data_IF_039444353176
#
_entry.id   IF_039444353176
#
_cell.length_a   1.000
_cell.length_b   1.000
_cell.length_c   1.000
_cell.angle_alpha   90.00
_cell.angle_beta   90.00
_cell.angle_gamma   90.00
#
_symmetry.space_group_name_H-M   'P 1'
#
loop_
_entity.id
_entity.type
_entity.pdbx_description
1 polymer ?
#
# COMPACT_ATOMS: atom_id res chain seq x y z
N UNK A 1 28.17 -10.38 -41.32
CA UNK A 1 28.23 -9.16 -42.60
C UNK A 1 27.94 -8.04 -42.44
N UNK A 2 28.54 -7.10 -42.70
CA UNK A 2 28.32 -5.92 -42.95
C UNK A 2 28.61 -5.39 -44.31
N UNK A 3 26.71 -4.85 -44.17
CA UNK A 3 26.56 -4.74 -46.05
C UNK A 3 26.38 -2.79 -45.91
N UNK A 4 26.74 -2.52 -46.87
CA UNK A 4 27.28 -0.39 -47.09
C UNK A 4 25.66 -0.04 -47.52
N UNK A 5 25.16 0.86 -46.64
CA UNK A 5 24.43 1.29 -46.17
C UNK A 5 23.15 0.71 -45.47
N UNK A 6 23.54 -0.06 -44.68
CA UNK A 6 22.87 -0.25 -43.50
C UNK A 6 22.34 0.73 -42.59
N UNK A 7 21.50 1.29 -41.61
CA UNK A 7 21.29 1.87 -41.06
C UNK A 7 22.33 1.74 -39.71
N UNK A 8 22.91 2.99 -38.79
CA UNK A 8 23.55 2.77 -37.98
C UNK A 8 23.05 1.57 -36.51
N UNK A 9 21.95 1.92 -36.02
CA UNK A 9 21.49 1.23 -34.97
C UNK A 9 21.34 -0.25 -35.07
N UNK A 10 21.14 -0.89 -36.39
CA UNK A 10 21.19 -2.05 -36.68
C UNK A 10 22.27 -2.63 -36.12
N UNK A 11 23.66 -1.91 -36.52
CA UNK A 11 24.79 -2.78 -35.80
C UNK A 11 24.46 -2.71 -34.42
N UNK A 12 24.53 -1.74 -33.74
CA UNK A 12 24.22 -1.61 -32.10
C UNK A 12 22.93 -2.99 -32.10
N UNK A 13 22.05 -3.01 -31.86
CA UNK A 13 21.36 -4.17 -32.05
C UNK A 13 21.98 -5.63 -32.26
N UNK A 14 22.68 -5.88 -33.10
CA UNK A 14 23.50 -6.35 -33.50
C UNK A 14 24.38 -7.05 -32.66
N UNK A 15 25.34 -5.94 -32.50
CA UNK A 15 26.54 -6.16 -31.74
C UNK A 15 26.21 -6.29 -30.15
N UNK A 16 24.64 -5.81 -29.59
CA UNK A 16 24.09 -6.73 -28.68
C UNK A 16 23.68 -7.76 -28.34
N UNK A 17 22.97 -8.52 -29.45
CA UNK A 17 22.61 -9.12 -29.32
C UNK A 17 24.02 -10.81 -29.72
N UNK A 18 24.97 -10.04 -30.24
CA UNK A 18 26.16 -10.99 -30.55
C UNK A 18 26.99 -11.24 -29.13
N UNK A 19 26.78 -9.83 -28.50
CA UNK A 19 27.27 -9.77 -26.75
C UNK A 19 26.60 -10.68 -25.79
N UNK A 20 25.27 -10.62 -25.84
CA UNK A 20 24.56 -11.67 -24.90
C UNK A 20 24.30 -13.17 -25.63
N UNK A 21 24.54 -13.53 -26.79
CA UNK A 21 24.56 -14.57 -27.05
C UNK A 21 26.15 -15.83 -27.65
N UNK A 22 26.75 -15.05 -27.95
CA UNK A 22 28.53 -15.47 -28.17
C UNK A 22 29.23 -16.01 -26.81
N UNK A 23 29.57 -17.43 -26.82
CA UNK A 23 30.54 -18.08 -25.77
C UNK A 23 31.72 -17.18 -25.48
N UNK A 24 32.67 -16.54 -26.54
CA UNK A 24 33.58 -16.07 -26.12
C UNK A 24 34.07 -14.30 -26.78
N UNK A 25 32.79 -13.92 -26.47
CA UNK A 25 32.84 -12.13 -27.44
C UNK A 25 32.97 -11.65 -25.70
N UNK A 26 33.98 -10.98 -25.75
CA UNK A 26 33.99 -10.27 -24.52
C UNK A 26 33.85 -8.55 -25.01
N UNK A 27 33.07 -7.38 -24.06
CA UNK A 27 32.58 -6.22 -24.52
C UNK A 27 33.35 -5.39 -23.21
N UNK A 28 34.18 -4.38 -23.46
CA UNK A 28 34.70 -3.67 -22.54
C UNK A 28 34.24 -1.96 -23.02
N UNK A 29 33.19 -1.68 -22.58
CA UNK A 29 32.59 0.04 -23.35
C UNK A 29 32.83 -0.72 -25.02
N UNK A 30 33.28 0.13 -25.67
CA UNK A 30 33.57 0.82 -27.39
C UNK A 30 34.10 -0.64 -27.41
N UNK A 31 34.97 -1.13 -26.93
CA UNK A 31 35.84 -2.38 -26.84
C UNK A 31 35.60 -3.82 -27.26
N UNK A 32 35.14 -5.05 -28.14
CA UNK A 32 34.84 -5.75 -28.48
C UNK A 32 36.06 -7.22 -28.91
N UNK A 33 36.27 -8.05 -28.21
CA UNK A 33 37.34 -9.35 -28.63
C UNK A 33 36.95 -10.81 -28.29
N UNK A 34 37.67 -11.46 -29.37
CA UNK A 34 37.29 -12.71 -28.94
C UNK A 34 38.75 -13.40 -28.08
N UNK A 35 38.28 -14.81 -27.12
CA UNK A 35 39.23 -14.92 -26.31
C UNK A 35 39.00 -16.24 -26.11
N UNK A 36 39.90 -17.24 -25.76
CA UNK A 36 39.32 -18.77 -25.47
C UNK A 36 38.63 -19.27 -24.40
N UNK A 37 38.42 -18.45 -23.29
CA UNK A 37 37.55 -18.15 -21.83
C UNK A 37 36.61 -18.05 -22.35
N UNK A 38 35.20 -18.64 -22.09
CA UNK A 38 33.66 -18.11 -22.07
C UNK A 38 33.87 -17.39 -21.04
N UNK A 39 32.71 -15.95 -21.56
CA UNK A 39 32.51 -15.23 -20.60
C UNK A 39 31.68 -15.65 -19.53
N UNK A 40 31.88 -14.48 -18.14
CA UNK A 40 31.44 -14.58 -16.81
C UNK A 40 30.05 -14.73 -17.18
N UNK A 41 29.77 -14.05 -17.74
CA UNK A 41 27.90 -14.10 -18.09
C UNK A 41 27.04 -15.19 -18.51
N UNK A 42 28.44 -15.83 -19.72
CA UNK A 42 27.87 -17.10 -19.94
C UNK A 42 27.72 -18.07 -19.14
N UNK A 43 28.30 -18.60 -18.20
CA UNK A 43 28.66 -19.25 -17.14
C UNK A 43 27.90 -19.12 -16.39
N UNK A 44 27.44 -17.89 -15.41
CA UNK A 44 26.08 -17.49 -15.13
C UNK A 44 24.88 -18.19 -15.29
N UNK A 45 24.59 -17.84 -16.50
CA UNK A 45 23.16 -18.06 -18.01
C UNK A 45 23.27 -19.37 -17.19
N UNK A 46 24.55 -20.37 -18.12
CA UNK A 46 24.47 -21.52 -17.92
C UNK A 46 24.32 -22.61 -16.71
N UNK A 47 24.56 -21.84 -15.22
CA UNK A 47 24.20 -21.89 -13.97
C UNK A 47 23.06 -21.71 -13.59
N UNK A 48 22.56 -20.56 -14.12
CA UNK A 48 21.21 -20.10 -13.98
C UNK A 48 19.48 -21.11 -14.29
N UNK A 49 20.49 -21.36 -15.44
CA UNK A 49 19.19 -22.44 -16.36
C UNK A 49 19.58 -24.14 -15.52
N UNK A 50 20.79 -24.18 -15.00
CA UNK A 50 21.06 -25.71 -14.10
C UNK A 50 20.39 -25.50 -12.98
N UNK A 51 19.70 -23.87 -12.03
CA UNK A 51 19.04 -24.73 -11.06
C UNK A 51 17.81 -24.87 -11.32
N UNK A 52 16.95 -25.40 -10.55
CA UNK A 52 15.83 -26.47 -10.50
C UNK A 52 14.77 -25.62 -10.22
N UNK A 53 14.00 -25.23 -10.82
CA UNK A 53 12.22 -24.26 -10.79
C UNK A 53 12.20 -23.80 -8.80
N UNK A 54 12.66 -25.52 -8.09
CA UNK A 54 11.88 -25.52 -6.33
C UNK A 54 12.76 -24.62 -5.92
N UNK A 55 13.92 -24.85 -6.06
CA UNK A 55 15.15 -24.42 -5.33
C UNK A 55 15.06 -22.49 -5.36
N UNK A 56 15.00 -22.21 -6.45
CA UNK A 56 15.04 -20.59 -7.16
C UNK A 56 13.60 -20.00 -6.16
N UNK A 57 12.67 -20.86 -6.21
CA UNK A 57 11.41 -20.18 -5.75
C UNK A 57 11.90 -20.45 -4.01
N UNK A 58 12.49 -21.65 -3.51
CA UNK A 58 12.21 -21.58 -1.98
C UNK A 58 13.40 -20.26 -1.40
N UNK A 59 14.65 -20.01 -2.36
CA UNK A 59 15.38 -18.86 -2.24
C UNK A 59 14.83 -17.80 -2.29
N UNK A 60 13.79 -17.26 -2.93
CA UNK A 60 12.98 -16.49 -3.30
C UNK A 60 12.34 -15.76 -2.42
N UNK A 61 11.46 -16.74 -1.70
CA UNK A 61 10.31 -17.14 -0.78
C UNK A 61 11.42 -16.75 0.65
N UNK A 62 12.83 -17.40 0.97
CA UNK A 62 13.68 -16.84 2.33
C UNK A 62 13.94 -15.66 2.13
N UNK A 63 13.93 -14.88 1.17
CA UNK A 63 14.91 -13.18 0.70
C UNK A 63 13.53 -12.71 1.03
N UNK A 64 12.66 -12.81 0.20
CA UNK A 64 10.95 -12.23 0.92
C UNK A 64 10.65 -12.37 2.04
N UNK A 65 10.69 -13.20 2.85
CA UNK A 65 10.81 -13.42 4.53
C UNK A 65 12.19 -12.71 5.04
N UNK A 66 13.42 -12.81 4.32
CA UNK A 66 14.17 -12.02 5.03
C UNK A 66 14.27 -10.55 5.16
N UNK A 67 13.66 -10.06 4.12
CA UNK A 67 13.74 -8.65 3.56
C UNK A 67 12.20 -7.99 4.41
N UNK A 68 11.55 -8.51 5.08
CA UNK A 68 10.19 -8.07 5.64
C UNK A 68 9.41 -7.45 4.72
N UNK A 69 9.56 -7.76 3.76
CA UNK A 69 8.96 -7.83 2.24
C UNK A 69 7.31 -8.70 2.47
N UNK A 70 6.81 -9.74 3.38
CA UNK A 70 6.25 -10.61 4.30
C UNK A 70 5.42 -9.93 5.24
N UNK A 71 3.90 -9.77 4.86
CA UNK A 71 3.57 -9.36 6.24
C UNK A 71 3.31 -10.59 7.07
N UNK A 72 3.54 -11.04 7.80
CA UNK A 72 3.67 -12.04 9.41
C UNK A 72 2.49 -12.25 10.10
N UNK A 73 2.44 -10.65 10.73
CA UNK A 73 0.78 -9.85 11.25
C UNK A 73 0.54 -8.89 10.46
N UNK A 74 -0.85 -8.90 10.39
CA UNK A 74 -2.18 -7.95 9.79
C UNK A 74 -3.12 -7.49 10.43
N UNK A 75 -3.03 -6.25 10.49
CA UNK A 75 -4.24 -5.71 11.49
C UNK A 75 -5.44 -5.88 10.76
N UNK A 76 -6.55 -5.73 11.67
CA UNK A 76 -7.69 -6.19 10.76
C UNK A 76 -8.69 -4.61 10.34
N UNK A 77 -8.13 -3.80 10.83
CA UNK A 77 -8.19 -2.45 10.58
C UNK A 77 -7.33 -2.26 9.25
N UNK A 78 -6.00 -2.50 8.78
CA UNK A 78 -5.49 -2.49 7.21
C UNK A 78 -6.60 -4.01 6.31
N UNK A 79 -6.87 -4.56 6.31
CA UNK A 79 -8.01 -5.39 5.87
C UNK A 79 -9.07 -4.39 5.39
N UNK A 80 -10.32 -4.18 6.06
CA UNK A 80 -10.77 -2.91 6.11
C UNK A 80 -10.42 -2.28 4.87
N UNK A 81 -9.61 -1.15 5.49
CA UNK A 81 -9.10 -0.25 4.51
C UNK A 81 -8.99 -0.74 2.51
N UNK A 82 -8.01 -1.72 2.60
CA UNK A 82 -7.88 -2.51 1.41
C UNK A 82 -9.48 -2.95 0.77
N UNK A 83 -10.24 -3.82 1.84
CA UNK A 83 -11.51 -3.92 1.32
C UNK A 83 -12.14 -3.08 1.06
N UNK A 84 -12.17 -1.95 1.65
CA UNK A 84 -13.14 -0.68 0.85
C UNK A 84 -12.47 -0.09 0.02
N UNK A 85 -10.88 0.21 -0.59
CA UNK A 85 -10.25 0.62 -1.51
C UNK A 85 -10.64 -0.22 -2.68
N UNK A 86 -10.05 -1.29 -2.54
CA UNK A 86 -10.84 -2.43 -3.94
C UNK A 86 -11.49 -3.27 -4.09
N UNK A 87 -12.24 -3.59 -3.03
CA UNK A 87 -12.96 -5.20 -3.11
C UNK A 87 -14.35 -4.19 -2.67
N UNK A 88 -15.11 -3.62 -2.10
CA UNK A 88 -16.34 -3.61 -1.50
C UNK A 88 -17.26 -2.59 -2.65
N UNK A 89 -16.48 -1.68 -3.23
CA UNK A 89 -17.10 -0.79 -4.05
C UNK A 89 -19.00 -0.76 -4.37
N UNK A 90 -18.99 -1.53 -5.35
CA UNK A 90 -20.45 -1.87 -5.35
C UNK A 90 -21.48 -2.71 -4.03
N UNK A 91 -20.30 -3.66 -4.12
CA UNK A 91 -20.91 -5.22 -3.23
C UNK A 91 -21.35 -5.35 -2.03
N UNK A 92 -22.03 -6.27 -1.29
CA UNK A 92 -21.90 -6.02 -0.06
C UNK A 92 -21.33 -7.16 0.59
N UNK A 93 -20.85 -8.26 -0.08
CA UNK A 93 -19.85 -9.09 0.03
C UNK A 93 -18.79 -9.27 -1.07
N UNK A 94 -17.88 -10.01 0.08
CA UNK A 94 -16.69 -10.81 -0.78
C UNK A 94 -16.32 -12.12 -0.57
N UNK A 95 -16.10 -13.09 -1.23
CA UNK A 95 -15.38 -14.23 -1.06
C UNK A 95 -14.37 -14.05 -0.45
N UNK A 96 -13.72 -15.37 0.43
CA UNK A 96 -12.61 -15.28 1.29
C UNK A 96 -11.56 -15.96 -0.42
N UNK A 97 -12.18 -16.78 -1.21
CA UNK A 97 -10.87 -17.16 -1.99
C UNK A 97 -10.54 -16.56 -3.11
N UNK A 98 -11.94 -15.50 -3.30
CA UNK A 98 -11.22 -14.40 -4.60
C UNK A 98 -10.53 -13.73 -3.73
N UNK A 99 -10.96 -12.84 -2.94
CA UNK A 99 -9.85 -12.09 -1.58
C UNK A 99 -8.39 -12.76 -1.64
N UNK A 100 -7.77 -13.80 -1.35
CA UNK A 100 -6.71 -14.56 -1.37
C UNK A 100 -6.35 -14.82 -3.19
N UNK A 101 -6.94 -15.06 -3.91
CA UNK A 101 -6.44 -14.78 -5.45
C UNK A 101 -5.93 -13.55 -5.81
N UNK A 102 -7.11 -12.37 -5.52
CA UNK A 102 -6.06 -11.11 -5.76
C UNK A 102 -4.87 -10.55 -5.15
N UNK A 103 -5.15 -10.96 -3.68
CA UNK A 103 -3.83 -10.89 -2.86
C UNK A 103 -2.79 -11.22 -3.47
N UNK A 104 -2.97 -12.61 -3.82
CA UNK A 104 -1.70 -13.47 -4.41
C UNK A 104 -1.23 -12.73 -6.22
N UNK A 105 -1.99 -12.16 -6.37
CA UNK A 105 -2.34 -12.10 -7.90
C UNK A 105 -1.52 -10.59 -7.99
N UNK A 106 -2.30 -9.90 -7.21
CA UNK A 106 -1.70 -8.12 -8.02
C UNK A 106 -0.43 -7.65 -7.06
N UNK A 107 0.84 -7.28 -7.57
CA UNK A 107 1.88 -6.78 -6.95
C UNK A 107 1.90 -5.70 -6.25
N UNK A 108 0.80 -4.58 -6.02
CA UNK A 108 0.09 -3.48 -5.29
C UNK A 108 -0.52 -3.90 -4.04
N UNK A 109 -1.37 -5.00 -4.13
CA UNK A 109 -1.54 -5.36 -2.82
C UNK A 109 -0.43 -5.74 -1.67
N UNK A 110 -1.09 -6.05 -0.34
CA UNK A 110 -0.30 -6.35 0.19
C UNK A 110 0.18 -7.78 0.51
N UNK A 111 1.65 -8.12 0.37
CA UNK A 111 1.91 -9.36 0.47
C UNK A 111 2.10 -10.52 1.71
N UNK A 112 0.81 -11.52 1.89
CA UNK A 112 0.91 -12.09 2.81
C UNK A 112 1.82 -13.19 3.32
N UNK A 113 2.48 -13.10 4.38
CA UNK A 113 2.92 -14.82 4.19
C UNK A 113 2.53 -16.17 4.02
N UNK A 114 0.70 -16.15 4.80
CA UNK A 114 0.30 -17.38 4.78
C UNK A 114 -1.00 -16.83 4.69
N UNK A 115 -1.53 -17.93 4.21
CA UNK A 115 -3.19 -18.07 4.38
C UNK A 115 -4.03 -17.79 5.67
N UNK A 116 -3.18 -18.87 6.74
CA UNK A 116 -3.67 -18.33 8.12
C UNK A 116 -3.12 -17.12 8.54
N UNK A 117 -2.55 -16.01 7.96
CA UNK A 117 -2.38 -14.68 8.44
C UNK A 117 -3.75 -14.35 8.23
N UNK A 118 -4.35 -13.96 7.40
CA UNK A 118 -5.50 -13.73 6.15
C UNK A 118 -6.35 -14.16 7.52
N UNK A 119 -6.67 -15.60 7.66
CA UNK A 119 -8.05 -16.25 8.89
C UNK A 119 -7.87 -16.04 10.02
N UNK A 120 -6.40 -15.53 10.31
CA UNK A 120 -6.55 -14.98 11.81
C UNK A 120 -6.47 -13.15 12.19
N UNK A 121 -6.47 -12.55 11.02
CA UNK A 121 -6.67 -11.13 11.09
C UNK A 121 -8.27 -11.14 10.56
N UNK A 122 -9.05 -12.36 9.84
CA UNK A 122 -10.33 -12.17 10.07
C UNK A 122 -11.23 -12.39 11.20
N UNK A 123 -10.60 -13.47 11.91
CA UNK A 123 -10.86 -14.12 13.36
C UNK A 123 -10.70 -12.69 14.12
N UNK A 124 -9.98 -11.97 14.05
CA UNK A 124 -9.47 -10.91 15.09
C UNK A 124 -10.61 -9.50 14.75
N UNK A 125 -11.16 -9.41 13.28
CA UNK A 125 -11.68 -8.11 12.95
C UNK A 125 -13.19 -8.85 13.31
N UNK A 126 -13.49 -10.12 13.38
CA UNK A 126 -15.03 -10.59 13.40
C UNK A 126 -15.19 -10.38 14.94
N UNK A 127 -14.34 -10.80 16.09
CA UNK A 127 -14.06 -10.12 17.70
C UNK A 127 -14.13 -9.07 17.32
N UNK A 128 -13.69 -7.85 17.04
CA UNK A 128 -13.65 -6.47 16.91
C UNK A 128 -14.83 -6.49 16.24
N UNK A 129 -16.28 -6.84 15.47
CA UNK A 129 -17.17 -6.38 15.18
C UNK A 129 -16.91 -5.59 14.00
N UNK A 130 -15.28 -5.17 13.12
CA UNK A 130 -14.79 -4.42 12.10
C UNK A 130 -15.53 -4.86 10.86
N UNK A 131 -16.04 -6.35 10.35
CA UNK A 131 -16.41 -6.83 9.43
C UNK A 131 -17.35 -8.11 10.15
N UNK A 132 -18.11 -8.60 9.23
CA UNK A 132 -18.71 -10.40 9.20
C UNK A 132 -18.44 -10.98 8.89
N UNK A 133 -18.63 -12.17 8.99
CA UNK A 133 -18.48 -13.40 8.35
C UNK A 133 -19.72 -14.52 8.54
N UNK A 134 -19.72 -14.73 7.05
CA UNK A 134 -21.17 -15.59 6.55
C UNK A 134 -20.06 -16.61 5.64
N UNK A 135 -20.41 -18.05 6.37
CA UNK A 135 -20.35 -19.49 5.77
C UNK A 135 -20.47 -19.49 4.48
N UNK A 136 -21.63 -19.25 3.97
CA UNK A 136 -22.31 -19.21 3.03
C UNK A 136 -23.02 -17.93 2.10
N UNK A 137 -23.44 -17.64 1.45
CA UNK A 137 -24.58 -17.08 0.73
C UNK A 137 -25.52 -17.96 -0.03
N UNK A 138 -26.87 -18.11 0.78
CA UNK A 138 -28.09 -18.68 -0.52
C UNK A 138 -28.41 -17.73 -0.78
N UNK A 139 -29.18 -18.65 -2.13
CA UNK A 139 -29.59 -17.80 -3.30
C UNK A 139 -30.99 -16.95 -3.39
N UNK A 140 -31.06 -17.06 -2.43
CA UNK A 140 -32.12 -15.74 -1.76
C UNK A 140 -31.31 -14.62 -1.12
N UNK A 141 -30.20 -14.80 -1.63
CA UNK A 141 -29.30 -13.55 -0.68
C UNK A 141 -29.19 -13.62 0.88
N UNK A 142 -29.65 -14.15 1.54
CA UNK A 142 -29.41 -14.09 2.87
C UNK A 142 -28.46 -14.95 2.95
N UNK A 143 -27.68 -14.76 4.57
CA UNK A 143 -26.57 -14.93 4.73
C UNK A 143 -26.57 -16.62 5.66
N UNK A 144 -25.96 -17.53 5.79
CA UNK A 144 -26.15 -18.42 6.39
C UNK A 144 -24.45 -18.64 7.17
N UNK A 145 -25.09 -18.94 8.82
CA UNK A 145 -24.00 -18.66 10.09
C UNK A 145 -23.02 -17.26 9.74
N UNK A 146 -23.84 -16.08 9.80
CA UNK A 146 -23.63 -14.78 9.72
C UNK A 146 -23.30 -14.53 11.43
N UNK A 147 -21.68 -14.25 11.66
CA UNK A 147 -21.49 -14.07 12.97
C UNK A 147 -20.91 -12.47 12.36
N UNK A 148 -21.28 -11.54 13.51
CA UNK A 148 -20.39 -10.43 13.68
C UNK A 148 -20.29 -10.36 15.25
N UNK A 149 -19.25 -10.38 15.78
CA UNK A 149 -18.27 -10.41 17.16
C UNK A 149 -18.49 -11.47 17.58
N UNK A 150 -17.67 -12.20 18.38
CA UNK A 150 -17.54 -13.12 19.28
C UNK A 150 -16.15 -14.30 18.38
N UNK A 151 -16.03 -14.92 19.10
CA UNK A 151 -14.88 -15.97 18.86
C UNK A 151 -15.15 -17.17 17.65
N UNK A 152 -15.13 -17.26 17.16
CA UNK A 152 -15.46 -18.28 15.84
C UNK A 152 -14.74 -19.08 14.67
N UNK A 153 -15.03 -20.36 14.72
CA UNK A 153 -14.21 -20.70 13.57
C UNK A 153 -13.63 -20.22 12.35
N UNK A 154 -13.00 -19.88 11.55
CA UNK A 154 -13.14 -19.32 10.44
C UNK A 154 -12.87 -20.32 9.38
N UNK A 155 -13.73 -20.70 8.08
CA UNK A 155 -13.58 -22.32 7.39
C UNK A 155 -13.19 -21.11 6.14
N UNK A 156 -12.04 -21.33 5.35
CA UNK A 156 -11.73 -20.74 4.42
C UNK A 156 -12.10 -21.82 2.80
N UNK A 157 -13.07 -21.54 2.63
CA UNK A 157 -14.31 -22.75 1.15
C UNK A 157 -14.55 -21.49 0.80
N UNK A 158 -14.52 -21.85 -0.71
CA UNK A 158 -14.87 -21.03 -1.89
C UNK A 158 -16.80 -20.25 -1.89
N UNK A 159 -17.34 -20.65 -0.84
CA UNK A 159 -18.76 -20.40 -0.45
C UNK A 159 -18.45 -19.52 0.80
N UNK A 160 -17.29 -19.56 1.50
CA UNK A 160 -17.27 -18.37 2.47
C UNK A 160 -17.17 -17.16 2.05
N UNK A 161 -17.84 -16.06 2.79
CA UNK A 161 -17.82 -14.61 2.20
C UNK A 161 -17.55 -14.25 3.46
N UNK A 162 -17.09 -12.55 3.34
CA UNK A 162 -16.65 -11.45 4.41
C UNK A 162 -18.16 -10.45 3.87
N UNK A 163 -18.75 -10.20 4.67
CA UNK A 163 -19.94 -9.00 4.77
C UNK A 163 -19.17 -7.81 5.70
N UNK A 164 -20.08 -6.60 4.64
CA UNK A 164 -19.52 -5.39 5.33
C UNK A 164 -20.37 -5.43 6.82
N UNK A 165 -19.66 -4.92 7.79
CA UNK A 165 -20.23 -4.74 9.32
C UNK A 165 -21.63 -4.17 9.62
N UNK A 166 -21.69 -3.15 8.45
CA UNK A 166 -23.34 -2.05 8.33
C UNK A 166 -24.37 -3.02 7.84
N UNK A 167 -23.93 -3.80 7.07
CA UNK A 167 -24.86 -4.85 6.28
C UNK A 167 -25.18 -6.13 6.93
N UNK A 168 -23.78 -6.67 7.66
CA UNK A 168 -24.12 -7.89 8.63
C UNK A 168 -24.99 -7.17 9.72
N UNK A 169 -24.58 -6.26 10.84
CA UNK A 169 -25.37 -5.69 11.77
C UNK A 169 -26.65 -5.59 11.29
N UNK A 170 -27.43 -4.90 9.80
CA UNK A 170 -28.72 -4.62 9.30
C UNK A 170 -29.43 -6.04 9.52
N UNK A 171 -28.44 -7.12 8.81
CA UNK A 171 -29.35 -8.38 8.53
C UNK A 171 -29.54 -9.19 9.73
N UNK A 172 -28.39 -9.12 11.35
CA UNK A 172 -28.98 -10.01 12.31
C UNK A 172 -29.31 -8.97 12.77
N UNK A 173 -30.22 -7.71 12.90
CA UNK A 173 -31.00 -6.76 13.86
C UNK A 173 -32.48 -7.17 12.74
N UNK A 174 -32.08 -7.39 11.50
CA UNK A 174 -33.68 -7.76 10.94
C UNK A 174 -34.13 -9.30 11.29
N UNK A 175 -33.10 -10.23 11.26
CA UNK A 175 -33.62 -11.23 12.06
C UNK A 175 -33.61 -11.07 13.31
N UNK A 176 -33.08 -10.46 13.72
CA UNK A 176 -33.75 -10.69 15.49
C UNK A 176 -35.62 -9.83 15.77
N UNK A 177 -36.52 -10.93 16.15
CA UNK A 177 -37.80 -10.34 15.60
C UNK A 177 -37.80 -9.11 17.16
N UNK A 178 -38.29 -7.73 16.41
CA UNK A 178 -38.81 -6.48 16.96
C UNK A 178 -39.32 -6.75 18.38
N UNK A 179 -39.19 -6.84 19.00
CA UNK A 179 -40.55 -6.72 20.26
C UNK A 179 -41.92 -5.82 20.07
N UNK A 180 -42.82 -6.42 19.90
CA UNK A 180 -44.36 -5.88 19.04
C UNK A 180 -44.29 -4.98 20.34
N UNK A 181 -44.75 -3.56 19.46
CA UNK A 181 -45.23 -2.20 20.19
C UNK A 181 -46.55 -3.08 20.96
N UNK A 182 -46.84 -2.25 22.20
CA UNK A 182 -48.49 -2.51 22.54
C UNK A 182 -49.01 -1.19 22.50
N UNK A 183 -49.92 -1.18 21.76
CA UNK A 183 -50.54 -0.02 21.43
C UNK A 183 -51.72 -0.35 22.86
N UNK A 184 -52.32 0.40 23.41
CA UNK A 184 -53.61 1.04 24.11
C UNK A 184 -53.46 1.34 25.25
N UNK A 185 -54.32 2.41 26.11
CA UNK A 185 -55.04 3.68 25.66
C UNK A 185 -55.84 3.75 27.35
N UNK A 186 -55.52 5.35 27.48
CA UNK A 186 -56.44 6.46 28.08
C UNK A 186 -55.86 6.61 29.49
N UNK A 187 -55.60 7.74 30.10
CA UNK A 187 -56.72 9.45 29.85
C UNK A 187 -56.11 10.19 30.78
N UNK A 188 -55.83 11.64 30.79
CA UNK A 188 -57.02 12.58 30.90
C UNK A 188 -56.59 13.78 31.13
N UNK A 189 -56.87 15.19 30.19
CA UNK A 189 -56.97 16.26 30.29
C UNK A 189 -56.57 17.35 31.08
N UNK A 190 -55.92 18.73 30.41
CA UNK A 190 -57.37 19.29 29.64
C UNK A 190 -56.85 20.59 28.60
N UNK A 191 -57.80 20.90 27.97
CA UNK A 191 -57.84 21.90 26.69
C UNK A 191 -57.69 23.19 27.31
N UNK A 192 -57.40 24.18 26.50
CA UNK A 192 -58.53 25.19 25.11
C UNK A 192 -58.10 25.91 24.76
N UNK A 193 -58.21 26.13 23.07
CA UNK A 193 -58.43 27.29 22.24
C UNK A 193 -57.43 28.48 22.10
N UNK A 194 -57.49 28.44 20.86
CA UNK A 194 -57.82 29.27 19.36
C UNK A 194 -57.31 29.80 18.33
N UNK A 195 -57.55 29.60 17.23
CA UNK A 195 -57.50 29.99 16.31
C UNK A 195 -58.26 31.22 15.89
N UNK A 196 -57.95 32.15 15.06
CA UNK A 196 -57.69 32.14 13.14
C UNK A 196 -56.97 33.57 12.93
N UNK A 197 -56.74 32.93 11.29
CA UNK A 197 -56.18 33.51 10.55
C UNK A 197 -56.50 34.78 10.26
N UNK A 198 -55.42 35.05 9.90
CA UNK A 198 -54.81 36.70 8.97
C UNK A 198 -54.17 36.83 7.65
N UNK A 199 -53.76 36.93 6.74
CA UNK A 199 -53.08 37.13 5.59
C UNK A 199 -51.42 38.28 5.22
N UNK A 200 -51.23 37.90 4.51
CA UNK A 200 -49.54 38.48 4.68
C UNK A 200 -48.34 37.94 3.72
N UNK A 201 -48.33 38.10 2.51
CA UNK A 201 -47.06 37.78 2.11
C UNK A 201 -46.16 39.18 2.16
N UNK A 202 -44.86 38.81 2.50
CA UNK A 202 -44.17 39.61 2.68
C UNK A 202 -42.79 38.77 2.02
N UNK A 203 -42.00 38.48 0.98
CA UNK A 203 -40.95 38.40 0.60
C UNK A 203 -40.06 39.47 1.00
N UNK A 204 -39.21 38.83 2.11
CA UNK A 204 -38.08 40.11 2.22
C UNK A 204 -36.46 38.67 1.89
N UNK A 205 -35.70 39.13 1.58
CA UNK A 205 -34.63 39.01 1.12
C UNK A 205 -33.57 37.72 1.82
N UNK A 206 -32.67 36.75 1.19
CA UNK A 206 -31.66 35.93 1.76
C UNK A 206 -30.67 36.78 2.17
N UNK A 207 -30.20 36.77 2.79
CA UNK A 207 -28.88 37.28 3.32
C UNK A 207 -27.93 36.72 2.74
N UNK A 208 -26.70 37.79 2.56
CA UNK A 208 -26.10 36.93 1.64
C UNK A 208 -25.00 36.15 2.64
N UNK A 209 -24.45 34.99 1.59
CA UNK A 209 -23.43 34.26 2.84
C UNK A 209 -22.42 34.73 3.18
N UNK A 210 -22.02 34.54 4.86
CA UNK A 210 -20.86 35.34 5.05
C UNK A 210 -19.47 34.77 4.33
N UNK A 211 -18.63 35.88 4.39
CA UNK A 211 -17.34 35.18 3.72
C UNK A 211 -16.76 33.86 4.48
N UNK A 212 -16.06 33.29 3.62
CA UNK A 212 -15.90 32.25 3.43
C UNK A 212 -14.16 32.56 4.56
N UNK A 213 -13.70 32.00 5.80
CA UNK A 213 -12.33 32.52 5.91
C UNK A 213 -11.62 31.94 5.67
N UNK A 214 -10.98 32.96 5.08
CA UNK A 214 -9.38 32.47 4.01
C UNK A 214 -8.70 31.87 4.89
N UNK A 215 -8.43 30.86 4.29
CA UNK A 215 -7.47 29.70 5.82
C UNK A 215 -6.01 30.46 5.00
N UNK A 216 -5.43 30.78 6.55
CA UNK A 216 -4.04 31.09 7.10
C UNK A 216 -2.89 30.21 6.13
N UNK A 217 -2.47 30.68 5.90
CA UNK A 217 -0.96 30.17 5.06
C UNK A 217 -0.42 29.23 5.78
N UNK A 218 -0.79 27.73 5.88
CA UNK A 218 -0.02 27.15 6.92
C UNK A 218 1.19 26.45 6.09
N UNK A 219 2.00 26.54 6.85
CA UNK A 219 3.24 26.05 6.57
C UNK A 219 3.95 24.79 6.94
N UNK A 220 3.81 23.59 6.45
CA UNK A 220 4.15 22.06 6.88
C UNK A 220 5.47 22.46 7.55
N UNK A 221 5.86 21.76 8.65
CA UNK A 221 7.43 21.61 9.28
C UNK A 221 7.49 19.96 9.91
N UNK A 222 8.40 19.38 9.63
CA UNK A 222 8.73 18.14 10.20
C UNK A 222 10.24 17.89 9.76
N UNK A 223 10.21 16.80 11.09
CA UNK A 223 11.87 16.71 11.19
C UNK A 223 11.59 14.82 12.02
N UNK A 224 12.66 14.01 10.87
CA UNK A 224 12.22 12.78 11.28
C UNK A 224 13.91 12.45 11.15
N UNK A 225 14.25 11.22 12.40
CA UNK A 225 15.90 10.81 12.16
C UNK A 225 15.17 9.47 11.43
N UNK A 226 16.27 9.78 10.54
CA UNK A 226 16.62 7.90 9.35
C UNK A 226 17.62 7.51 10.05
N UNK A 227 17.30 6.41 9.69
CA UNK A 227 18.43 5.12 10.36
C UNK A 227 19.26 4.89 9.54
N UNK A 228 20.83 5.18 9.09
CA UNK A 228 21.81 5.02 8.54
C UNK A 228 21.72 3.70 7.33
N UNK A 229 21.20 2.79 7.93
CA UNK A 229 21.22 1.69 7.56
C UNK A 229 20.11 1.07 6.22
N UNK A 230 18.89 1.67 6.36
CA UNK A 230 17.72 1.94 5.88
C UNK A 230 17.18 3.23 5.39
N UNK A 231 18.24 3.53 5.53
CA UNK A 231 17.83 5.19 4.87
C UNK A 231 17.09 5.66 3.67
N UNK A 232 17.45 4.53 2.86
CA UNK A 232 16.91 4.41 1.35
C UNK A 232 15.47 4.15 1.36
N UNK A 233 15.33 2.94 2.26
CA UNK A 233 13.73 2.28 2.35
C UNK A 233 12.92 3.57 3.27
N UNK A 234 13.44 3.97 4.55
CA UNK A 234 12.71 5.12 4.81
C UNK A 234 12.62 6.40 3.90
N UNK A 235 13.69 6.98 3.45
CA UNK A 235 13.67 8.31 2.30
C UNK A 235 12.28 8.08 1.42
N UNK A 236 12.06 6.78 1.28
CA UNK A 236 11.05 6.24 -0.16
C UNK A 236 9.68 5.94 0.55
N UNK A 237 9.81 5.98 1.33
CA UNK A 237 8.09 6.12 2.74
C UNK A 237 8.07 7.17 2.92
N UNK A 238 8.97 7.81 2.63
CA UNK A 238 8.75 9.43 3.29
C UNK A 238 7.99 10.43 2.20
N UNK A 239 8.86 10.20 0.82
CA UNK A 239 8.81 10.71 -0.22
C UNK A 239 7.19 10.45 -0.75
N UNK A 240 6.89 8.58 -0.81
CA UNK A 240 5.63 8.06 -1.03
C UNK A 240 4.36 8.58 -0.64
N UNK A 241 4.33 9.30 0.55
CA UNK A 241 3.37 9.43 2.02
C UNK A 241 3.20 10.75 1.92
N UNK A 242 4.43 11.38 2.51
CA UNK A 242 4.74 12.72 2.83
C UNK A 242 4.66 13.65 1.35
N UNK A 243 5.94 13.49 0.62
CA UNK A 243 6.01 14.03 -0.38
C UNK A 243 5.20 14.67 -1.58
N UNK A 244 4.48 13.02 -1.76
CA UNK A 244 3.44 12.88 -2.34
C UNK A 244 2.01 13.32 -2.47
N UNK A 245 1.91 13.62 -0.89
CA UNK A 245 0.74 14.12 -0.64
C UNK A 245 0.74 15.84 -0.76
N UNK A 246 2.00 16.46 -0.13
CA UNK A 246 2.03 17.72 -0.31
C UNK A 246 2.07 18.02 -1.94
N UNK A 247 2.50 17.36 -2.60
CA UNK A 247 2.86 17.56 -4.57
C UNK A 247 1.95 17.72 -4.47
N UNK A 248 0.58 16.79 -4.71
CA UNK A 248 -0.43 16.88 -4.87
C UNK A 248 -1.57 17.72 -4.87
N UNK A 249 -1.07 18.70 -3.77
CA UNK A 249 -1.15 20.23 -3.57
C UNK A 249 -0.92 21.15 -4.53
N UNK A 250 -1.79 21.54 -5.38
CA UNK A 250 -1.52 22.69 -6.00
C UNK A 250 -1.11 23.86 -5.61
N UNK A 251 0.25 24.31 -5.83
CA UNK A 251 0.32 25.66 -5.18
C UNK A 251 1.55 25.50 -4.40
N UNK A 252 2.04 24.86 -3.76
CA UNK A 252 3.10 24.18 -3.19
C UNK A 252 4.55 24.04 -3.28
N UNK A 253 5.37 24.66 -2.52
CA UNK A 253 6.73 24.87 -3.15
C UNK A 253 7.70 23.76 -1.43
N UNK A 254 8.09 22.57 -1.91
CA UNK A 254 8.42 21.72 -1.04
C UNK A 254 10.13 21.65 -1.15
N UNK A 255 10.45 21.99 -0.17
CA UNK A 255 11.78 21.26 -0.30
C UNK A 255 12.29 20.83 1.08
N UNK A 256 12.98 20.07 0.53
CA UNK A 256 13.90 18.54 1.16
C UNK A 256 15.21 18.82 1.58
N UNK A 257 15.51 18.73 2.90
CA UNK A 257 16.79 18.84 3.29
C UNK A 257 17.47 17.54 3.91
N UNK A 258 18.45 16.96 3.94
CA UNK A 258 19.08 15.90 4.31
C UNK A 258 20.48 16.40 5.26
N UNK A 259 20.61 16.09 6.58
CA UNK A 259 21.40 16.59 7.48
C UNK A 259 22.20 15.30 7.54
N UNK A 260 23.26 14.99 7.50
CA UNK A 260 23.97 13.83 8.21
C UNK A 260 25.25 14.15 9.28
N UNK A 261 24.80 13.88 10.24
CA UNK A 261 25.88 14.32 11.66
C UNK A 261 26.77 12.84 12.24
N UNK A 262 27.91 12.68 12.11
CA UNK A 262 28.80 11.86 12.60
C UNK A 262 29.97 12.39 13.36
N UNK A 263 29.55 11.57 14.31
CA UNK A 263 30.47 11.72 15.94
C UNK A 263 31.47 10.34 16.12
N UNK A 264 32.49 10.03 15.95
CA UNK A 264 33.40 9.14 16.32
C UNK A 264 34.71 10.17 17.28
N UNK A 265 34.47 8.79 18.44
CA UNK A 265 34.89 9.23 19.95
C UNK A 265 36.50 9.63 19.71
N UNK A 266 37.10 8.73 18.89
CA UNK A 266 38.63 8.98 18.79
C UNK A 266 39.08 10.02 17.08
N UNK A 267 38.36 11.03 17.00
CA UNK A 267 38.82 11.38 15.42
C UNK A 267 38.38 11.32 14.68
N UNK A 268 37.96 11.27 13.14
CA UNK A 268 38.60 10.69 11.74
C UNK A 268 39.68 10.98 11.03
N UNK A 269 40.11 9.75 10.59
CA UNK A 269 41.45 9.58 10.15
C UNK A 269 41.00 10.13 8.97
N UNK A 270 42.54 10.61 8.24
CA UNK A 270 43.11 11.79 7.55
C UNK A 270 42.25 11.74 6.37
N UNK A 271 43.00 9.83 5.80
CA UNK A 271 42.23 9.26 4.51
C UNK A 271 40.62 9.71 4.34
N UNK A 272 39.42 9.20 5.45
CA UNK A 272 38.69 9.08 5.27
C UNK A 272 38.26 10.72 5.45
N UNK A 273 38.55 11.76 5.75
CA UNK A 273 38.22 13.08 5.84
C UNK A 273 38.50 13.63 4.42
N UNK A 274 39.58 12.84 3.80
CA UNK A 274 39.63 13.60 1.99
C UNK A 274 38.83 12.90 1.60
N UNK A 275 38.80 11.42 2.07
CA UNK A 275 37.36 10.65 0.88
C UNK A 275 35.95 11.45 1.22
N UNK A 276 35.55 12.01 2.15
CA UNK A 276 34.26 12.70 2.56
C UNK A 276 34.55 13.87 1.89
N UNK A 277 35.35 14.37 1.78
CA UNK A 277 35.75 15.65 1.06
C UNK A 277 35.80 16.15 -0.43
N UNK A 278 36.11 14.86 -0.76
CA UNK A 278 36.05 14.61 -2.35
C UNK A 278 34.73 13.99 -3.15
N UNK A 279 34.02 13.28 -1.97
CA UNK A 279 32.69 12.97 -2.86
C UNK A 279 31.60 14.44 -2.04
N UNK A 280 31.43 15.47 -1.31
CA UNK A 280 30.95 15.83 -0.73
C UNK A 280 31.04 17.02 -2.17
N UNK A 281 32.19 17.35 -2.59
CA UNK A 281 32.54 18.26 -3.90
C UNK A 281 31.83 17.49 -4.91
N UNK A 282 32.32 16.12 -4.90
CA UNK A 282 31.18 15.63 -6.51
C UNK A 282 30.00 15.39 -5.84
N UNK A 283 29.27 15.23 -5.15
CA UNK A 283 27.72 15.60 -5.17
C UNK A 283 27.06 16.36 -4.51
N UNK A 284 27.74 17.79 -5.06
CA UNK A 284 27.59 19.04 -4.48
C UNK A 284 26.42 19.38 -3.03
N UNK A 285 27.40 19.08 -2.20
CA UNK A 285 26.62 19.79 -1.01
C UNK A 285 26.61 21.13 -1.03
N UNK A 286 25.84 21.43 -0.55
CA UNK A 286 25.92 23.42 -0.03
C UNK A 286 26.74 23.54 0.95
N UNK A 287 26.48 22.69 2.13
CA UNK A 287 27.87 22.76 2.96
C UNK A 287 28.24 21.67 3.73
N UNK A 288 29.62 22.10 4.16
CA UNK A 288 30.53 20.67 4.24
C UNK A 288 31.50 20.93 5.21
N UNK A 289 31.68 20.22 6.77
CA UNK A 289 33.02 20.79 7.43
C UNK A 289 33.19 19.90 8.31
N UNK A 290 34.39 19.88 8.94
CA UNK A 290 34.60 19.09 10.31
C UNK A 290 34.93 20.11 10.98
N UNK A 291 33.94 19.70 12.24
CA UNK A 291 34.64 20.74 13.44
C UNK A 291 35.49 19.71 14.51
N UNK A 292 35.85 20.22 15.32
CA UNK A 292 36.32 20.18 16.30
C UNK A 292 35.49 19.70 17.83
#
# INVERSE_FOLDING_TARGET
MAQPGAPLHVYGDALRRMSNTLNYLYTDGKRYWYDTRPTLNRLAQDRAQALPREEVLAEAADRLSSDELLIQRWSPQNLLEELNEYLWRDQPHVGLQQLWSYLAQYCYLPRLRDQNVLQETIRQGVANNVFGYARAVREDGKYEGLVLGGRTDIRFDAQSVIVRAEVARAELEAMRPKPSTPSDTSSSAGSLTTKPSGEGCIVDPLPPPPPSPSLPKMRYYGIVDLDPRCMSDQAQQIAGEIVSLLTNLSDVDVTITLTIDAVRPDGFDEKTMRDIRENSRTLNFKSYGFTE
#
